data_IF_079419069366
#
_entry.id   IF_079419069366
#
_cell.length_a   1.000
_cell.length_b   1.000
_cell.length_c   1.000
_cell.angle_alpha   90.00
_cell.angle_beta   90.00
_cell.angle_gamma   90.00
#
_symmetry.space_group_name_H-M   'P 1'
#
loop_
_entity.id
_entity.type
_entity.pdbx_description
1 polymer ?
#
# COMPACT_ATOMS: atom_id res chain seq x y z
N UNK A 1 4.96 -7.01 13.07
CA UNK A 1 6.18 -5.55 12.97
C UNK A 1 5.44 -4.90 11.70
N UNK A 2 6.24 -3.87 12.02
CA UNK A 2 5.89 -2.31 10.89
C UNK A 2 6.56 -2.80 10.02
N UNK A 3 6.47 -2.56 7.93
CA UNK A 3 7.23 -2.48 7.50
C UNK A 3 7.55 -1.15 7.32
N UNK A 4 9.18 -0.86 6.86
CA UNK A 4 8.95 0.59 6.36
C UNK A 4 8.60 1.29 5.27
N UNK A 5 8.21 2.65 5.08
CA UNK A 5 7.63 2.62 3.63
C UNK A 5 8.23 2.70 3.02
N UNK A 6 9.36 2.53 2.26
CA UNK A 6 10.06 2.52 1.23
C UNK A 6 9.52 1.52 0.76
N UNK A 7 9.36 0.57 1.43
CA UNK A 7 8.87 -1.06 0.79
C UNK A 7 7.80 -1.02 -0.11
N UNK A 8 6.93 -0.66 0.96
CA UNK A 8 5.74 0.06 0.60
C UNK A 8 5.37 0.63 -0.53
N UNK A 9 5.69 1.81 -0.69
CA UNK A 9 5.49 2.81 -1.45
C UNK A 9 5.64 3.13 -3.23
N UNK A 10 6.46 1.99 -3.77
CA UNK A 10 6.36 1.84 -5.04
C UNK A 10 4.92 1.42 -5.42
N UNK A 11 4.71 0.41 -5.39
CA UNK A 11 3.23 -0.06 -5.16
C UNK A 11 2.64 1.04 -5.22
N UNK A 12 2.10 1.74 -3.96
CA UNK A 12 1.29 2.50 -3.83
C UNK A 12 1.02 3.80 -4.87
N UNK A 13 2.39 4.21 -4.88
CA UNK A 13 2.47 5.40 -5.89
C UNK A 13 2.28 4.90 -7.39
N UNK A 14 2.72 3.62 -7.54
CA UNK A 14 2.69 3.19 -9.09
C UNK A 14 0.91 2.93 -9.36
N UNK A 15 0.30 2.36 -8.75
CA UNK A 15 -1.24 2.86 -8.32
C UNK A 15 -1.67 4.13 -8.73
N UNK A 16 -0.98 5.21 -7.76
CA UNK A 16 -2.03 6.54 -8.19
C UNK A 16 -1.29 6.89 -9.64
N UNK A 17 -0.28 6.91 -10.41
CA UNK A 17 0.40 6.75 -11.01
C UNK A 17 -0.84 7.14 -12.76
N UNK A 18 -1.67 5.93 -12.18
CA UNK A 18 -2.47 5.41 -13.26
C UNK A 18 -3.75 5.84 -13.07
N UNK A 19 -4.00 5.80 -12.22
CA UNK A 19 -5.47 6.33 -11.52
C UNK A 19 -5.28 7.12 -10.25
N UNK A 20 -6.48 8.08 -10.77
CA UNK A 20 -6.92 8.75 -9.17
C UNK A 20 -7.40 8.62 -7.68
N UNK A 21 -7.97 7.25 -8.36
CA UNK A 21 -8.08 6.38 -6.76
C UNK A 21 -7.93 4.97 -7.50
N UNK A 22 -7.54 4.24 -5.81
CA UNK A 22 -6.93 3.54 -5.89
C UNK A 22 -7.57 2.60 -4.93
N UNK A 23 -8.03 1.39 -5.24
CA UNK A 23 -8.09 0.44 -4.00
C UNK A 23 -7.05 -0.78 -4.05
N UNK A 24 -7.00 -1.33 -2.36
CA UNK A 24 -6.34 -2.28 -2.18
C UNK A 24 -6.02 -3.35 -3.17
N UNK A 25 -6.95 -4.05 -3.82
CA UNK A 25 -6.67 -5.28 -4.48
C UNK A 25 -5.83 -4.86 -5.70
N UNK A 26 -5.93 -3.89 -6.19
CA UNK A 26 -5.11 -3.57 -7.49
C UNK A 26 -3.43 -3.33 -6.69
N UNK A 27 -3.27 -2.68 -5.47
CA UNK A 27 -2.13 -2.50 -5.03
C UNK A 27 -1.31 -3.54 -4.71
N UNK A 28 -2.43 -4.79 -4.21
CA UNK A 28 -1.83 -5.96 -3.77
C UNK A 28 -1.86 -6.74 -5.09
N UNK A 29 -2.39 -7.03 -5.96
CA UNK A 29 -2.13 -7.33 -7.08
C UNK A 29 -0.79 -7.09 -7.77
N UNK A 30 -0.54 -5.61 -7.87
CA UNK A 30 0.86 -5.45 -8.11
C UNK A 30 1.98 -5.85 -7.26
N UNK A 31 1.65 -6.08 -6.58
CA UNK A 31 2.53 -6.47 -5.06
C UNK A 31 2.92 -7.92 -5.54
N UNK A 32 1.97 -8.88 -5.68
CA UNK A 32 1.80 -10.30 -6.23
C UNK A 32 3.02 -10.07 -7.39
N UNK A 33 2.48 -9.84 -8.34
CA UNK A 33 3.06 -9.70 -10.03
C UNK A 33 4.86 -9.40 -9.61
N UNK A 34 5.05 -8.70 -8.60
CA UNK A 34 6.23 -8.04 -8.30
C UNK A 34 6.98 -8.68 -7.46
N UNK A 35 6.24 -10.50 -7.05
CA UNK A 35 7.03 -11.24 -5.89
C UNK A 35 7.52 -10.24 -4.54
N UNK A 36 6.40 -9.53 -4.84
CA UNK A 36 7.14 -8.82 -3.00
C UNK A 36 6.92 -10.06 -1.92
N UNK A 37 8.09 -9.39 -0.64
CA UNK A 37 7.25 -10.20 0.48
C UNK A 37 6.58 -10.21 1.06
N UNK A 38 5.99 -11.36 1.90
CA UNK A 38 4.65 -11.59 2.40
C UNK A 38 4.41 -10.53 3.73
N UNK A 39 5.67 -9.83 3.97
CA UNK A 39 5.56 -8.95 5.25
C UNK A 39 4.76 -7.83 4.14
N UNK A 40 5.34 -6.88 2.99
CA UNK A 40 4.83 -6.59 2.23
C UNK A 40 3.50 -6.26 2.30
N UNK A 41 3.06 -7.47 1.45
CA UNK A 41 2.05 -7.92 0.90
C UNK A 41 0.87 -7.57 2.25
N UNK A 42 1.36 -8.08 3.39
CA UNK A 42 0.50 -8.18 4.58
C UNK A 42 0.25 -6.72 5.02
N UNK A 43 1.56 -6.09 4.78
CA UNK A 43 0.97 -4.57 5.13
C UNK A 43 0.12 -3.80 4.29
N UNK A 44 0.04 -4.31 2.77
CA UNK A 44 -1.11 -3.42 1.78
C UNK A 44 -2.31 -3.94 2.06
N UNK A 45 -2.34 -5.62 2.30
CA UNK A 45 -3.41 -6.02 2.39
C UNK A 45 -4.20 -4.97 3.95
N UNK A 46 -3.79 -4.98 4.81
CA UNK A 46 -4.05 -3.84 5.82
C UNK A 46 -5.10 -2.14 5.54
N UNK A 47 -4.88 -2.03 4.00
CA UNK A 47 -5.72 -0.73 3.63
C UNK A 47 -7.10 -1.37 3.50
N UNK A 48 -7.85 -2.31 3.57
CA UNK A 48 -8.90 -2.85 3.51
C UNK A 48 -9.53 -2.56 2.46
N UNK A 49 -10.83 -2.44 2.39
CA UNK A 49 -12.19 -2.25 1.65
C UNK A 49 -11.79 -0.59 1.26
N UNK A 50 -10.76 0.09 1.99
CA UNK A 50 -11.18 1.78 1.37
C UNK A 50 -10.62 2.16 -0.22
N UNK A 51 -11.35 3.26 -0.38
CA UNK A 51 -10.65 3.76 -1.27
C UNK A 51 -9.80 5.30 -1.22
N UNK A 52 -8.44 5.40 -1.93
CA UNK A 52 -7.62 5.96 -1.33
C UNK A 52 -7.93 7.54 -2.32
N UNK A 53 -7.82 8.92 -1.87
CA UNK A 53 -7.76 10.04 -3.35
C UNK A 53 -6.22 9.99 -3.37
N UNK A 54 -4.36 9.85 -2.66
CA UNK A 54 -3.47 10.07 -2.87
C UNK A 54 -2.86 9.31 -1.97
N UNK A 55 -1.28 9.30 -2.38
CA UNK A 55 -0.12 8.61 -1.67
C UNK A 55 -0.57 9.18 -0.17
N UNK A 56 -0.53 10.11 0.01
CA UNK A 56 -0.04 10.28 1.50
C UNK A 56 -1.42 10.02 2.54
N UNK A 57 -2.68 9.89 1.57
CA UNK A 57 -3.79 9.24 2.35
C UNK A 57 -3.50 8.03 2.66
N UNK A 58 -3.29 6.97 2.01
CA UNK A 58 -3.10 6.01 2.29
C UNK A 58 -1.56 5.54 2.93
N UNK A 59 -0.65 6.62 3.27
CA UNK A 59 0.52 6.44 4.01
C UNK A 59 -0.05 6.56 5.56
N UNK A 60 -0.69 7.68 5.49
CA UNK A 60 -1.61 8.02 7.08
C UNK A 60 -2.31 6.69 7.44
N UNK A 61 -2.79 6.57 6.45
CA UNK A 61 -4.15 5.42 7.52
C UNK A 61 -2.69 4.16 7.38
N UNK A 62 -2.05 3.47 6.95
CA UNK A 62 -1.25 2.92 6.85
C UNK A 62 -0.09 2.77 8.07
N UNK A 63 -0.39 3.88 8.29
CA UNK A 63 0.58 4.70 9.34
C UNK A 63 0.15 4.23 10.59
N UNK A 64 -1.55 4.88 10.57
CA UNK A 64 -2.22 4.84 11.86
C UNK A 64 -2.66 3.38 11.80
N UNK A 65 -2.45 2.52 11.19
CA UNK A 65 -2.73 1.01 11.38
C UNK A 65 -1.58 0.64 11.97
N UNK A 66 -0.22 1.03 12.63
CA UNK A 66 0.99 0.28 12.93
C UNK A 66 1.37 -0.88 11.96
N UNK A 67 1.05 -0.93 10.72
CA UNK A 67 1.84 -1.95 10.03
C UNK A 67 2.75 -1.17 8.82
N UNK A 68 3.19 0.19 8.67
CA UNK A 68 4.12 0.84 8.25
C UNK A 68 4.47 1.77 8.69
N UNK A 69 5.69 1.89 8.84
CA UNK A 69 6.85 3.11 9.94
C UNK A 69 7.45 3.98 8.77
N UNK A 70 7.45 4.91 9.12
CA UNK A 70 7.29 6.11 8.40
C UNK A 70 9.78 6.12 8.31
#
# INVERSE_FOLDING_TARGET
MAVKWSRVAPYIENGFANEARVERSKIVDAAYDDAADDDVVDALDALGSRVFSSVEDAKAFLVSQGVVED
#
